data_IF_223008847377
#
_entry.id   IF_223008847377
#
_cell.length_a   1.000
_cell.length_b   1.000
_cell.length_c   1.000
_cell.angle_alpha   90.00
_cell.angle_beta   90.00
_cell.angle_gamma   90.00
#
_symmetry.space_group_name_H-M   'P 1'
#
loop_
_entity.id
_entity.type
_entity.pdbx_description
1 polymer ?
#
# COMPACT_ATOMS: atom_id res chain seq x y z
N UNK A 1 5.31 -10.58 6.55
CA UNK A 1 5.70 -9.46 7.02
C UNK A 1 6.79 -8.48 6.93
N UNK A 2 6.72 -7.09 7.65
CA UNK A 2 7.94 -6.74 8.34
C UNK A 2 8.34 -6.57 9.01
N UNK A 3 9.75 -6.66 9.67
CA UNK A 3 10.20 -6.02 10.94
C UNK A 3 10.78 -4.73 11.05
N UNK A 4 11.02 -3.70 12.04
CA UNK A 4 11.25 -2.76 12.15
C UNK A 4 12.94 -3.06 12.50
N UNK A 5 14.01 -2.36 11.73
CA UNK A 5 15.71 -2.96 12.29
C UNK A 5 15.94 -1.58 12.88
N UNK A 6 15.08 -0.25 12.88
CA UNK A 6 15.59 0.66 13.59
C UNK A 6 14.34 1.39 14.20
N UNK A 7 14.29 2.21 15.08
CA UNK A 7 13.14 3.29 15.86
C UNK A 7 12.89 4.28 14.48
N UNK A 8 11.37 4.10 15.06
CA UNK A 8 10.39 4.72 13.37
C UNK A 8 9.55 5.66 14.23
N UNK A 9 9.57 6.82 14.49
CA UNK A 9 8.65 8.09 14.85
C UNK A 9 7.47 8.03 14.25
N UNK A 10 6.27 7.92 14.34
CA UNK A 10 5.51 7.74 14.16
C UNK A 10 4.21 8.61 14.76
N UNK A 11 4.96 10.01 14.98
CA UNK A 11 3.27 10.68 15.91
C UNK A 11 3.23 10.38 17.22
N UNK A 12 2.49 9.92 17.12
CA UNK A 12 1.56 9.70 18.51
C UNK A 12 1.99 8.27 19.29
N UNK A 13 2.59 7.58 18.37
CA UNK A 13 2.86 6.11 18.76
C UNK A 13 4.86 6.32 17.57
N UNK A 14 5.71 5.37 18.45
CA UNK A 14 6.55 4.47 18.35
C UNK A 14 6.95 2.94 18.10
N UNK A 15 7.69 3.01 16.82
CA UNK A 15 8.04 1.62 16.34
C UNK A 15 9.50 1.54 16.74
N UNK A 16 9.54 0.29 17.87
CA UNK A 16 10.66 -0.05 18.35
C UNK A 16 11.72 -1.28 17.43
N UNK A 17 12.75 -1.23 17.16
CA UNK A 17 13.62 -2.12 16.84
C UNK A 17 13.03 -3.58 16.97
N UNK A 18 12.47 -4.29 15.91
CA UNK A 18 11.87 -6.06 16.48
C UNK A 18 10.84 -5.77 16.67
N UNK A 19 10.07 -4.83 16.34
CA UNK A 19 8.14 -4.40 16.31
C UNK A 19 7.87 -5.42 14.71
N UNK A 20 6.85 -6.02 14.95
CA UNK A 20 6.33 -6.36 13.70
C UNK A 20 5.09 -5.59 12.94
N UNK A 21 5.71 -5.20 11.65
CA UNK A 21 4.21 -4.56 10.99
C UNK A 21 3.68 -5.43 9.93
N UNK A 22 3.22 -4.77 8.87
CA UNK A 22 1.61 -5.66 8.10
C UNK A 22 3.00 -6.28 6.59
N UNK A 23 2.07 -6.48 6.12
CA UNK A 23 2.53 -6.98 5.02
C UNK A 23 2.75 -6.18 3.89
N UNK A 24 4.25 -6.85 3.38
CA UNK A 24 4.37 -6.23 1.87
C UNK A 24 4.87 -7.35 1.11
N UNK A 25 4.60 -7.18 -0.09
CA UNK A 25 5.17 -8.45 -1.55
C UNK A 25 6.31 -7.95 -1.67
N UNK A 26 6.98 -6.97 -1.74
CA UNK A 26 8.09 -7.13 -2.04
C UNK A 26 8.92 -5.58 -1.16
N UNK A 27 10.19 -5.35 -1.10
CA UNK A 27 11.15 -4.58 -0.63
C UNK A 27 10.50 -3.24 -0.99
N UNK A 28 10.34 -2.99 -2.18
CA UNK A 28 9.95 -1.99 -3.42
C UNK A 28 8.36 -1.05 -2.67
N UNK A 29 7.82 -1.86 -2.21
CA UNK A 29 6.41 -1.50 -1.74
C UNK A 29 6.82 -0.65 -0.65
N UNK A 30 8.00 -0.12 0.19
CA UNK A 30 7.83 0.76 1.46
C UNK A 30 9.46 1.36 1.03
N UNK A 31 9.01 2.26 1.39
CA UNK A 31 9.93 3.58 1.37
C UNK A 31 11.29 2.94 2.68
N UNK A 32 12.60 3.09 2.06
CA UNK A 32 13.79 3.04 3.47
C UNK A 32 14.35 4.55 3.73
N UNK A 33 13.15 5.36 3.07
CA UNK A 33 13.81 6.67 3.46
C UNK A 33 12.56 7.74 4.39
N UNK A 34 12.76 8.09 4.84
CA UNK A 34 11.71 8.80 5.89
C UNK A 34 10.84 7.95 7.26
N UNK A 35 9.83 8.46 7.64
CA UNK A 35 9.12 6.90 8.38
C UNK A 35 7.58 6.73 8.20
N UNK A 36 7.83 5.95 7.09
CA UNK A 36 6.81 5.70 6.77
C UNK A 36 6.51 4.25 7.05
N UNK A 37 5.37 3.60 7.29
CA UNK A 37 5.49 2.45 8.12
C UNK A 37 3.80 1.87 7.46
N UNK A 38 4.08 0.33 7.46
CA UNK A 38 2.71 -0.51 7.36
C UNK A 38 2.58 -1.46 8.87
N UNK A 39 1.43 -1.41 8.92
CA UNK A 39 1.27 -1.99 10.45
C UNK A 39 -0.07 -3.12 10.94
N UNK A 40 -0.24 -3.45 11.55
CA UNK A 40 -1.39 -4.39 11.69
C UNK A 40 -1.65 -5.13 10.91
N UNK A 41 -2.62 -5.64 9.87
CA UNK A 41 -3.17 -6.58 9.30
C UNK A 41 -3.37 -6.21 7.67
N UNK A 42 -2.48 -4.82 7.59
CA UNK A 42 -2.24 -3.91 6.42
C UNK A 42 -1.99 -4.79 5.31
N UNK A 43 -1.83 -4.57 4.30
CA UNK A 43 -1.19 -5.39 2.93
C UNK A 43 -0.84 -4.17 1.95
N UNK A 44 0.58 -4.17 1.38
CA UNK A 44 0.94 -3.52 0.19
C UNK A 44 1.33 -4.57 -0.96
N UNK A 45 0.92 -4.16 -1.83
CA UNK A 45 1.74 -5.24 -2.99
C UNK A 45 1.46 -4.62 -4.77
N UNK A 46 1.57 -5.39 -5.48
CA UNK A 46 2.07 -4.80 -7.10
C UNK A 46 3.17 -3.76 -6.99
N UNK A 47 2.70 -2.93 -7.23
CA UNK A 47 3.71 -1.71 -7.75
C UNK A 47 3.67 -0.74 -6.83
N UNK A 48 2.34 -1.16 -5.76
CA UNK A 48 2.62 0.30 -4.17
C UNK A 48 3.82 0.33 -4.07
N UNK A 49 3.68 1.90 -3.64
CA UNK A 49 4.60 2.19 -3.17
C UNK A 49 3.88 3.48 -1.55
N UNK A 50 4.69 3.05 -0.33
CA UNK A 50 4.69 3.57 1.11
C UNK A 50 5.83 4.48 1.09
N UNK A 51 5.66 5.62 1.12
CA UNK A 51 7.05 6.39 1.71
C UNK A 51 7.04 7.74 2.45
N UNK A 52 7.78 8.63 2.67
CA UNK A 52 8.33 9.98 3.36
C UNK A 52 7.60 9.48 5.04
N UNK A 53 6.50 9.93 5.37
CA UNK A 53 5.83 9.94 6.48
C UNK A 53 4.92 9.00 6.93
N UNK A 54 4.31 8.58 5.45
CA UNK A 54 3.03 7.52 5.14
C UNK A 54 2.68 6.71 6.58
N UNK A 55 1.33 6.54 6.46
CA UNK A 55 1.15 5.40 7.37
C UNK A 55 0.18 4.52 6.89
N UNK A 56 -0.30 3.06 6.84
CA UNK A 56 -0.98 2.23 5.90
C UNK A 56 -1.01 1.38 7.65
N UNK A 57 -2.54 1.17 8.04
CA UNK A 57 -2.65 0.19 9.08
C UNK A 57 -4.23 -0.24 8.96
N UNK A 58 -4.88 -1.23 10.14
CA UNK A 58 -5.94 -1.41 10.56
C UNK A 58 -5.48 -3.39 9.25
N UNK A 59 -6.58 -3.38 8.62
CA UNK A 59 -6.83 -4.11 7.47
C UNK A 59 -6.97 -3.57 6.40
N UNK A 60 -6.29 -2.13 6.01
CA UNK A 60 -6.25 -1.54 4.86
C UNK A 60 -5.26 -2.46 3.30
N UNK A 61 -5.78 -2.04 2.45
CA UNK A 61 -5.04 -2.35 1.13
C UNK A 61 -4.54 -1.55 0.40
N UNK A 62 -3.31 -1.54 -0.17
CA UNK A 62 -3.01 -0.63 -0.86
C UNK A 62 -2.05 -1.69 -2.20
N UNK A 63 -2.38 -1.40 -3.27
CA UNK A 63 -1.86 -2.22 -4.31
C UNK A 63 -2.21 -1.56 -6.01
N UNK A 64 -1.38 -2.03 -6.99
CA UNK A 64 -1.50 -2.05 -8.37
C UNK A 64 0.00 -0.81 -8.50
N UNK A 65 -0.53 0.11 -8.97
CA UNK A 65 0.39 1.46 -9.18
C UNK A 65 0.21 2.36 -8.06
N UNK A 66 -0.91 2.61 -6.99
CA UNK A 66 -0.83 3.16 -6.20
C UNK A 66 0.28 3.99 -5.36
N UNK A 67 0.67 4.88 -4.89
CA UNK A 67 1.02 5.93 -4.23
C UNK A 67 0.73 6.33 -2.94
N UNK A 68 1.33 6.20 -1.80
CA UNK A 68 0.66 7.00 -0.46
C UNK A 68 2.43 7.13 0.12
N UNK A 69 2.01 8.29 0.17
CA UNK A 69 3.54 9.48 0.68
C UNK A 69 2.99 10.72 1.34
N UNK A 70 4.26 11.05 1.77
CA UNK A 70 3.80 12.44 2.67
C UNK A 70 3.40 12.32 3.89
N UNK A 71 2.79 13.11 4.59
CA UNK A 71 1.59 12.84 5.75
C UNK A 71 0.39 11.75 5.71
N UNK A 72 0.10 11.24 4.55
CA UNK A 72 -1.01 10.40 4.60
C UNK A 72 -1.19 9.18 5.20
N UNK A 73 -2.59 8.90 5.49
CA UNK A 73 -2.69 7.85 6.27
C UNK A 73 -4.13 7.36 5.58
N UNK A 74 -3.66 6.19 5.05
CA UNK A 74 -4.31 4.50 4.91
C UNK A 74 -5.10 3.84 5.96
N UNK A 75 -6.16 3.66 6.47
CA UNK A 75 -6.48 2.87 7.57
C UNK A 75 -8.06 2.08 7.41
N UNK A 76 -8.01 1.04 8.57
CA UNK A 76 -9.45 0.66 8.53
C UNK A 76 -9.59 -0.58 7.89
N UNK A 77 -10.61 -0.81 6.69
CA UNK A 77 -10.98 -1.42 5.37
C UNK A 77 -10.25 -1.12 4.53
N UNK A 78 -10.17 0.19 4.25
CA UNK A 78 -9.74 0.95 3.02
C UNK A 78 -8.97 0.85 1.87
N UNK A 79 -9.42 0.60 0.47
CA UNK A 79 -8.76 -0.51 -0.37
C UNK A 79 -8.43 1.09 -1.36
N UNK A 80 -6.84 1.19 -1.68
CA UNK A 80 -6.30 2.42 -2.62
C UNK A 80 -5.63 1.07 -3.88
N UNK A 81 -6.13 1.95 -4.63
CA UNK A 81 -5.29 0.61 -5.87
C UNK A 81 -5.98 1.78 -7.06
N UNK A 82 -5.19 0.99 -8.42
CA UNK A 82 -5.15 1.69 -9.19
C UNK A 82 -3.98 2.67 -9.46
N UNK A 83 -4.21 3.92 -10.12
CA UNK A 83 -3.18 4.61 -10.37
C UNK A 83 -3.61 6.04 -9.13
N UNK A 84 -3.66 5.43 -7.86
CA UNK A 84 -4.17 6.32 -6.62
C UNK A 84 -2.84 7.28 -6.48
N UNK A 85 -3.07 8.33 -5.45
CA UNK A 85 -1.64 9.21 -5.29
C UNK A 85 -2.47 9.81 -4.25
N UNK A 86 -1.89 9.48 -2.71
CA UNK A 86 -2.79 9.98 -1.53
C UNK A 86 -1.57 10.43 -0.81
N UNK A 87 -1.43 11.58 -0.48
CA UNK A 87 -0.32 12.47 -0.24
C UNK A 87 -0.79 13.69 1.24
N UNK A 88 -2.09 13.15 1.60
CA UNK A 88 -2.43 13.90 2.73
C UNK A 88 -3.63 13.11 3.39
N UNK A 89 -4.09 13.28 4.25
CA UNK A 89 -5.30 12.58 5.00
C UNK A 89 -6.62 12.87 4.28
N UNK A 90 -6.76 13.94 3.65
CA UNK A 90 -8.05 14.52 3.22
C UNK A 90 -8.17 14.05 1.49
N UNK A 91 -6.70 13.10 0.99
CA UNK A 91 -7.06 12.71 -0.33
C UNK A 91 -7.46 11.19 -0.14
N UNK A 92 -8.18 10.89 0.75
CA UNK A 92 -9.15 9.46 0.87
C UNK A 92 -9.88 9.80 1.87
N UNK A 93 -11.62 8.78 1.03
CA UNK A 93 -12.38 8.85 2.33
C UNK A 93 -12.79 7.48 2.25
N UNK A 94 -13.32 7.00 3.35
CA UNK A 94 -13.65 5.53 3.54
C UNK A 94 -15.11 5.41 4.18
N UNK A 95 -15.89 5.07 3.66
CA UNK A 95 -17.28 5.02 4.01
C UNK A 95 -17.78 3.53 4.34
N UNK A 96 -17.41 3.05 5.45
CA UNK A 96 -18.02 1.78 5.77
C UNK A 96 -19.01 1.35 6.29
N UNK A 97 -19.38 -0.06 5.77
CA UNK A 97 -20.61 -0.56 6.25
C UNK A 97 -22.18 0.29 5.72
N UNK A 98 -21.95 0.30 3.99
CA UNK A 98 -22.86 1.13 3.18
C UNK A 98 -23.23 0.20 2.11
N UNK A 99 -24.27 0.38 1.51
CA UNK A 99 -24.93 -0.38 0.54
C UNK A 99 -25.63 -1.53 0.61
N UNK A 100 -25.75 -2.77 -0.21
CA UNK A 100 -26.68 -3.66 -0.10
C UNK A 100 -25.77 -5.10 0.82
N UNK A 101 -24.51 -4.77 0.35
CA UNK A 101 -23.56 -5.87 1.25
C UNK A 101 -22.92 -5.18 2.41
N UNK A 102 -23.36 -4.11 2.73
CA UNK A 102 -22.88 -3.45 4.11
C UNK A 102 -21.29 -3.14 4.18
N UNK A 103 -20.77 -3.34 3.37
CA UNK A 103 -19.18 -2.93 2.87
C UNK A 103 -18.44 -1.76 3.18
N UNK A 104 -17.46 -1.86 2.37
CA UNK A 104 -16.66 -0.50 2.66
C UNK A 104 -16.52 0.13 0.97
N UNK A 105 -16.79 1.06 1.66
CA UNK A 105 -16.47 2.02 0.08
C UNK A 105 -15.57 2.90 0.54
N UNK A 106 -14.51 2.88 -0.48
CA UNK A 106 -13.08 3.52 -0.34
C UNK A 106 -13.18 4.93 -1.66
N UNK A 107 -13.28 5.85 -1.42
CA UNK A 107 -13.15 7.31 -2.11
C UNK A 107 -11.26 7.65 -2.50
N UNK A 108 -10.89 7.72 -3.46
CA UNK A 108 -9.69 8.38 -3.50
C UNK A 108 -9.18 8.59 -4.55
N UNK A 109 -8.30 9.71 -4.32
CA UNK A 109 -7.87 10.81 -5.98
C UNK A 109 -6.38 9.80 -6.53
N UNK A 110 -6.56 9.72 -8.03
CA UNK A 110 -5.52 9.89 -8.92
C UNK A 110 -4.25 11.19 -8.68
N UNK A 111 -3.26 10.85 -9.40
CA UNK A 111 -2.56 11.70 -10.03
C UNK A 111 -3.30 12.91 -10.93
N UNK A 112 -4.13 12.91 -11.90
CA UNK A 112 -4.48 13.58 -12.47
C UNK A 112 -5.76 14.68 -11.35
N UNK A 113 -5.83 14.31 -10.21
CA UNK A 113 -6.87 14.85 -9.33
C UNK A 113 -8.44 14.38 -9.52
N UNK A 114 -8.67 13.47 -10.20
CA UNK A 114 -9.69 12.71 -10.29
C UNK A 114 -10.15 11.67 -9.70
N UNK A 115 -11.43 12.25 -8.75
CA UNK A 115 -11.23 11.24 -7.62
C UNK A 115 -12.26 9.60 -8.64
N UNK A 116 -11.68 9.08 -7.85
CA UNK A 116 -11.69 6.98 -7.92
C UNK A 116 -12.34 6.59 -7.17
N UNK A 117 -13.22 5.58 -7.20
CA UNK A 117 -13.90 4.75 -6.60
C UNK A 117 -14.03 3.30 -6.01
N UNK A 118 -13.41 2.82 -4.87
CA UNK A 118 -13.78 1.14 -4.61
C UNK A 118 -14.48 0.66 -4.02
N UNK A 119 -15.55 -0.05 -5.01
CA UNK A 119 -16.50 -0.66 -4.29
C UNK A 119 -17.30 -2.13 -3.87
N UNK A 120 -16.53 -3.25 -3.16
CA UNK A 120 -16.74 -4.35 -3.85
C UNK A 120 -15.64 -4.64 -4.86
N UNK A 121 -15.84 -5.25 -5.95
CA UNK A 121 -15.55 -5.20 -7.53
C UNK A 121 -15.14 -4.23 -8.47
N UNK A 122 -15.71 -3.20 -8.01
CA UNK A 122 -16.05 -1.80 -8.75
C UNK A 122 -14.83 -1.23 -8.56
N UNK A 123 -13.96 -0.48 -9.70
CA UNK A 123 -13.29 0.38 -9.33
C UNK A 123 -13.34 1.16 -10.91
N UNK A 124 -13.46 2.65 -10.26
CA UNK A 124 -13.34 3.97 -11.56
C UNK A 124 -13.74 5.04 -11.27
N UNK A 125 -13.90 6.36 -11.91
CA UNK A 125 -14.70 7.55 -11.77
C UNK A 125 -15.60 7.76 -10.85
N UNK A 126 -16.15 8.33 -10.12
CA UNK A 126 -17.68 8.78 -9.27
C UNK A 126 -18.18 8.83 -10.12
N UNK A 127 -17.92 9.36 -11.68
CA UNK A 127 -19.38 9.19 -11.89
C UNK A 127 -19.70 8.46 -13.02
N UNK A 128 -18.84 6.70 -13.41
CA UNK A 128 -19.28 5.76 -13.59
C UNK A 128 -19.71 5.05 -12.19
N UNK A 129 -19.18 4.97 -11.56
CA UNK A 129 -19.92 4.52 -9.65
C UNK A 129 -21.32 4.89 -9.74
N UNK A 130 -21.48 6.01 -9.92
CA UNK A 130 -23.31 6.69 -9.71
C UNK A 130 -23.65 6.18 -10.63
N UNK A 131 -23.62 5.71 -12.01
CA UNK A 131 -24.07 5.50 -12.94
C UNK A 131 -24.20 3.91 -13.14
N UNK A 132 -23.69 3.26 -12.77
CA UNK A 132 -23.73 1.93 -11.64
C UNK A 132 -24.69 1.63 -10.96
N UNK A 133 -24.45 2.69 -10.04
CA UNK A 133 -25.33 2.18 -8.65
C UNK A 133 -27.00 2.87 -9.27
N UNK A 134 -27.38 3.57 -10.26
CA UNK A 134 -28.42 3.86 -10.51
C UNK A 134 -29.35 2.42 -11.58
N UNK A 135 -28.33 2.06 -11.96
CA UNK A 135 -28.73 0.98 -12.88
C UNK A 135 -28.88 -0.56 -12.21
N UNK A 136 -27.91 -0.53 -10.96
CA UNK A 136 -28.22 -1.34 -9.81
C UNK A 136 -29.12 -1.24 -8.97
N UNK A 137 -29.11 -0.16 -8.45
CA UNK A 137 -29.94 -0.26 -7.02
C UNK A 137 -31.60 1.42 -7.49
N UNK A 138 -31.34 1.65 -8.44
CA UNK A 138 -32.76 2.54 -8.53
C UNK A 138 -32.49 3.92 -8.29
N UNK A 139 -33.58 4.13 -7.15
CA UNK A 139 -34.19 4.66 -6.51
C UNK A 139 -34.33 4.34 -4.82
N UNK A 140 -33.39 3.22 -4.96
CA UNK A 140 -33.95 2.40 -3.36
C UNK A 140 -32.36 3.28 -2.20
N UNK A 141 -33.06 2.70 -0.65
CA UNK A 141 -31.95 3.47 -0.01
C UNK A 141 -30.75 3.44 -0.25
N UNK A 142 -30.48 2.38 -0.95
CA UNK A 142 -28.75 2.26 -0.99
C UNK A 142 -28.43 2.76 -2.35
N UNK A 143 -29.14 3.18 -3.12
CA UNK A 143 -28.84 4.47 -4.07
C UNK A 143 -28.46 5.53 -3.37
N UNK A 144 -29.30 5.85 -2.98
CA UNK A 144 -29.42 7.28 -1.76
C UNK A 144 -28.35 7.61 -1.17
N UNK A 145 -27.51 6.25 -0.35
CA UNK A 145 -26.91 6.65 0.55
C UNK A 145 -25.49 6.42 -0.31
N UNK A 146 -25.38 5.97 -1.41
CA UNK A 146 -24.12 6.02 -2.42
C UNK A 146 -23.73 7.13 -2.59
N UNK A 147 -25.10 7.66 -3.21
CA UNK A 147 -24.98 9.03 -3.55
C UNK A 147 -24.26 10.30 -2.48
N UNK A 148 -25.18 10.12 -1.07
CA UNK A 148 -24.31 10.70 -0.18
C UNK A 148 -23.29 10.54 0.25
N UNK A 149 -22.55 9.20 0.17
CA UNK A 149 -20.87 9.11 0.25
C UNK A 149 -20.47 10.20 -0.72
N UNK A 150 -20.96 9.90 -2.16
CA UNK A 150 -20.12 10.49 -3.32
C UNK A 150 -19.54 11.32 -3.48
N UNK A 151 -21.26 12.64 -2.68
CA UNK A 151 -21.03 13.62 -2.52
C UNK A 151 -20.16 14.02 -1.20
N UNK A 152 -20.36 13.81 -0.16
CA UNK A 152 -18.77 13.46 0.95
C UNK A 152 -17.84 13.23 0.30
N UNK A 153 -17.51 12.55 -0.42
CA UNK A 153 -16.08 12.62 -0.97
C UNK A 153 -15.47 13.40 -2.30
N UNK A 154 -16.38 14.02 -2.66
CA UNK A 154 -16.32 15.40 -3.64
C UNK A 154 -15.83 16.21 -2.90
N UNK A 155 -16.73 16.82 -1.75
CA UNK A 155 -16.58 17.68 -0.70
C UNK A 155 -15.30 17.73 0.28
N UNK A 156 -14.85 16.50 -0.03
CA UNK A 156 -13.46 16.62 1.24
C UNK A 156 -12.25 16.27 0.38
N UNK A 157 -12.31 15.29 -0.53
CA UNK A 157 -11.15 15.52 -1.54
C UNK A 157 -10.76 16.57 -2.16
N UNK A 158 -9.12 16.86 -1.95
CA UNK A 158 -8.68 17.70 -2.24
C UNK A 158 -8.36 16.90 -4.03
N UNK A 159 -8.85 17.66 -4.49
CA UNK A 159 -8.34 17.71 -6.47
C UNK A 159 -7.35 18.63 -7.07
N UNK A 160 -7.15 19.23 -6.14
CA UNK A 160 -5.88 20.29 -6.73
C UNK A 160 -4.53 19.18 -7.61
N UNK A 161 -4.45 19.92 -8.42
CA UNK A 161 -3.01 18.76 -9.80
C UNK A 161 -1.88 19.24 -8.65
N UNK A 162 -1.28 17.91 -8.15
CA UNK A 162 0.03 17.84 -7.86
C UNK A 162 1.04 18.71 -8.82
N UNK A 163 1.78 19.36 -7.93
CA UNK A 163 3.26 19.35 -8.90
C UNK A 163 3.78 18.69 -9.27
N UNK A 164 4.85 18.44 -10.60
CA UNK A 164 5.41 17.19 -10.82
C UNK A 164 6.07 16.88 -9.70
N UNK A 165 5.78 15.46 -9.07
CA UNK A 165 6.69 14.58 -8.62
C UNK A 165 7.93 14.49 -9.25
N UNK A 166 9.40 14.31 -8.37
CA UNK A 166 10.19 14.14 -8.53
C UNK A 166 10.39 12.32 -8.50
N UNK A 167 11.29 12.69 -10.18
CA UNK A 167 11.75 10.81 -10.29
C UNK A 167 11.82 10.07 -8.84
N UNK A 168 11.08 8.68 -8.98
CA UNK A 168 11.84 7.84 -7.64
C UNK A 168 13.07 7.67 -7.97
N UNK A 169 13.87 8.36 -6.43
CA UNK A 169 15.24 8.54 -6.30
C UNK A 169 15.80 6.98 -6.71
N UNK A 170 16.34 7.14 -7.74
CA UNK A 170 17.57 5.34 -7.80
C UNK A 170 18.12 4.81 -6.38
N UNK A 171 17.68 3.90 -6.09
CA UNK A 171 18.46 3.51 -4.83
C UNK A 171 20.06 3.83 -4.26
N UNK A 172 19.92 4.48 -3.58
CA UNK A 172 21.31 4.43 -2.83
C UNK A 172 21.75 2.86 -2.05
N UNK A 173 21.89 2.09 -2.35
CA UNK A 173 21.51 0.66 -1.49
C UNK A 173 22.17 0.41 -0.40
N UNK A 174 22.95 1.27 0.36
CA UNK A 174 23.91 1.12 1.57
C UNK A 174 22.61 1.11 2.61
N UNK A 175 21.84 2.49 2.89
CA UNK A 175 20.69 2.25 4.00
C UNK A 175 19.15 1.81 3.97
N UNK A 176 18.92 0.89 3.40
CA UNK A 176 17.69 -0.20 3.06
C UNK A 176 17.59 -0.60 4.04
N UNK A 177 18.87 -1.90 3.70
CA UNK A 177 18.82 -3.36 4.89
C UNK A 177 18.57 -3.49 6.29
N UNK A 178 19.24 -1.74 6.56
CA UNK A 178 18.68 -0.89 8.00
C UNK A 178 17.63 -0.89 8.35
N UNK A 179 16.41 -1.08 7.66
CA UNK A 179 15.21 -0.37 8.30
C UNK A 179 14.31 -1.46 8.39
N UNK A 180 14.07 -2.68 7.67
CA UNK A 180 13.07 -3.47 7.45
C UNK A 180 13.94 -4.85 7.04
N UNK A 181 13.62 -6.33 7.94
CA UNK A 181 13.70 -7.50 7.34
C UNK A 181 12.13 -7.93 6.79
N UNK A 182 12.20 -7.92 5.76
CA UNK A 182 11.32 -9.10 5.05
C UNK A 182 11.00 -10.57 5.23
N UNK A 183 10.14 -11.02 6.22
CA UNK A 183 10.46 -12.72 6.63
C UNK A 183 8.66 -13.11 5.83
N UNK A 184 8.89 -12.87 4.15
CA UNK A 184 7.79 -13.56 3.40
C UNK A 184 7.81 -15.06 3.60
N UNK A 185 8.99 -15.57 3.91
CA UNK A 185 8.82 -17.51 4.06
C UNK A 185 9.96 -17.99 4.53
N UNK A 186 10.04 -17.15 5.86
CA UNK A 186 10.87 -18.14 7.20
C UNK A 186 12.33 -18.45 6.21
N UNK A 187 12.37 -18.03 5.18
CA UNK A 187 13.86 -18.19 4.92
C UNK A 187 15.24 -16.99 5.48
N UNK A 188 15.64 -17.40 6.34
CA UNK A 188 16.77 -16.79 7.04
C UNK A 188 17.75 -16.84 5.88
N UNK A 189 18.43 -15.91 4.96
CA UNK A 189 19.10 -15.55 4.22
C UNK A 189 20.35 -15.42 4.99
N UNK A 190 21.06 -16.36 5.38
CA UNK A 190 22.21 -16.35 6.19
C UNK A 190 23.16 -15.99 4.37
N UNK A 191 23.74 -14.64 4.88
CA UNK A 191 24.67 -14.22 3.72
C UNK A 191 25.80 -14.84 3.61
N UNK A 192 25.93 -16.11 4.12
CA UNK A 192 27.39 -16.41 4.83
C UNK A 192 27.36 -18.28 4.01
N UNK A 193 26.62 -18.12 2.78
CA UNK A 193 27.03 -19.32 2.25
C UNK A 193 28.44 -18.99 1.16
N UNK A 194 29.81 -19.16 1.51
CA UNK A 194 31.04 -19.62 1.43
C UNK A 194 30.46 -20.35 0.14
N UNK A 195 30.47 -20.42 -1.28
CA UNK A 195 30.00 -21.72 -1.82
C UNK A 195 32.07 -21.97 -2.15
N UNK A 196 32.35 -22.53 -1.51
CA UNK A 196 34.24 -23.25 -1.77
C UNK A 196 34.14 -24.23 -2.82
N UNK A 197 34.14 -23.98 -4.21
CA UNK A 197 34.22 -24.24 -5.25
C UNK A 197 35.22 -25.33 -4.43
N UNK A 198 34.81 -26.92 -4.62
CA UNK A 198 35.96 -27.65 -4.62
C UNK A 198 35.69 -28.90 -6.09
N UNK A 199 36.57 -28.05 -6.87
CA UNK A 199 37.47 -29.00 -7.66
C UNK A 199 37.72 -29.97 -7.21
N UNK A 200 37.41 -31.25 -7.45
CA UNK A 200 38.43 -32.31 -7.89
C UNK A 200 37.61 -33.73 -8.61
N UNK A 201 37.90 -33.64 -9.63
CA UNK A 201 37.87 -34.40 -10.65
C UNK A 201 39.06 -35.53 -10.69
N UNK A 202 39.67 -36.36 -9.76
CA UNK A 202 40.35 -37.20 -10.61
C UNK A 202 40.17 -38.93 -10.76
N UNK A 203 40.77 -39.07 -11.69
CA UNK A 203 40.63 -40.20 -12.79
C UNK A 203 41.30 -41.28 -11.83
N UNK A 204 40.51 -42.66 -11.86
CA UNK A 204 41.55 -43.79 -11.40
C UNK A 204 40.88 -44.60 -12.49
N UNK A 205 41.78 -45.14 -13.39
CA UNK A 205 41.85 -46.40 -14.20
C UNK A 205 42.13 -47.62 -13.33
N UNK A 206 41.52 -48.99 -14.21
CA UNK A 206 41.89 -50.08 -14.18
C UNK A 206 42.88 -50.48 -13.44
N UNK A 207 42.72 -52.13 -12.49
CA UNK A 207 42.97 -53.39 -13.33
C UNK A 207 42.15 -54.47 -12.20
N UNK A 208 42.06 -55.24 -12.89
CA UNK A 208 42.02 -56.49 -12.66
C UNK A 208 40.05 -57.01 -12.33
#
# INVERSE_FOLDING_TARGET
RIRALVKIECGIFTVNPGDLGGWLEKEENLSSVGNAWVCDDARVYGNAWVCDDARVYGNAWVCDDARVCDDARVYGNAWVCDDAVVKAPDHVVTVGRIGSRFDTTTFFRNKEGVIKVKCGCFIGSVDAFLAKVEVTHQDNKHAKVYRLAAELAKAQIDTTPFEDDPPKKEKKEASFLKKMMNNLYGIHADLNCKCSASEDITKEEHQN
#
